data_IF_885774202909
#
_entry.id   IF_885774202909
#
_cell.length_a   1.000
_cell.length_b   1.000
_cell.length_c   1.000
_cell.angle_alpha   90.00
_cell.angle_beta   90.00
_cell.angle_gamma   90.00
#
_symmetry.space_group_name_H-M   'P 1'
#
loop_
_entity.id
_entity.type
_entity.pdbx_description
1 polymer ?
#
# COMPACT_ATOMS: atom_id res chain seq x y z
N UNK A 1 19.98 37.44 -39.33
CA UNK A 1 20.68 37.10 -38.13
C UNK A 1 20.10 38.05 -36.90
N UNK A 2 18.60 37.85 -36.16
CA UNK A 2 18.53 38.52 -35.26
C UNK A 2 18.03 37.99 -34.05
N UNK A 3 19.00 38.13 -33.09
CA UNK A 3 19.28 38.03 -31.87
C UNK A 3 18.26 39.25 -31.51
N UNK A 4 17.33 37.84 -30.27
CA UNK A 4 16.30 38.32 -29.03
C UNK A 4 16.61 38.13 -28.21
N UNK A 5 16.67 39.29 -27.47
CA UNK A 5 16.66 39.39 -26.25
C UNK A 5 15.70 40.05 -25.49
N UNK A 6 15.03 39.16 -24.66
CA UNK A 6 14.28 39.51 -23.46
C UNK A 6 13.65 38.12 -22.47
N UNK A 7 13.41 38.56 -21.05
CA UNK A 7 13.58 39.60 -20.52
C UNK A 7 13.46 38.78 -19.47
N UNK A 8 14.04 39.15 -17.82
CA UNK A 8 13.92 38.21 -16.31
C UNK A 8 12.64 39.11 -16.00
N UNK A 9 11.68 38.26 -15.94
CA UNK A 9 10.42 39.25 -15.20
C UNK A 9 10.46 38.36 -13.23
N UNK A 10 10.84 40.05 -12.62
CA UNK A 10 10.64 39.59 -11.48
C UNK A 10 9.54 39.18 -11.02
N UNK A 11 8.75 38.41 -10.80
CA UNK A 11 7.53 38.29 -9.68
C UNK A 11 7.52 38.56 -8.62
N UNK A 12 7.16 39.69 -8.10
CA UNK A 12 7.08 39.75 -6.34
C UNK A 12 6.23 38.85 -5.76
N UNK A 13 6.66 38.36 -4.77
CA UNK A 13 5.87 37.05 -3.74
C UNK A 13 5.02 38.21 -3.02
N UNK A 14 3.57 38.11 -3.06
CA UNK A 14 2.85 38.54 -2.10
C UNK A 14 2.84 37.08 -0.74
N UNK A 15 3.69 37.39 -0.14
CA UNK A 15 3.19 36.59 1.31
C UNK A 15 1.56 36.95 2.01
N UNK A 16 0.61 35.79 1.20
CA UNK A 16 -0.13 35.93 2.78
C UNK A 16 -0.11 35.22 3.83
N UNK A 17 -0.36 36.20 4.81
CA UNK A 17 -0.55 35.19 6.20
C UNK A 17 -1.22 33.88 5.77
N UNK A 18 -1.72 33.20 5.97
CA UNK A 18 -1.99 31.71 6.14
C UNK A 18 -2.18 31.66 7.20
N UNK A 19 -3.56 31.62 7.63
CA UNK A 19 -4.22 30.67 9.08
C UNK A 19 -3.62 29.61 9.04
N UNK A 20 -3.01 29.53 10.52
CA UNK A 20 -2.32 28.17 10.82
C UNK A 20 -3.33 27.23 11.26
N UNK A 21 -3.93 26.05 10.16
CA UNK A 21 -4.15 25.02 10.09
C UNK A 21 -2.77 24.35 10.36
N UNK A 22 -3.17 23.86 11.48
CA UNK A 22 -1.56 22.59 12.04
C UNK A 22 -0.96 22.31 10.62
N UNK A 23 0.36 22.55 10.74
CA UNK A 23 1.24 22.43 9.39
C UNK A 23 1.25 21.15 9.15
N UNK A 24 0.72 20.60 7.86
CA UNK A 24 0.77 19.31 7.10
C UNK A 24 1.96 19.08 7.46
N UNK A 25 2.33 18.13 7.87
CA UNK A 25 3.83 17.72 7.67
C UNK A 25 4.27 17.16 5.92
N UNK A 26 4.81 17.83 5.20
CA UNK A 26 5.20 17.26 3.75
C UNK A 26 5.82 16.01 3.93
N UNK A 27 5.38 15.23 3.05
CA UNK A 27 5.60 13.70 2.74
C UNK A 27 6.82 13.80 1.28
N UNK A 28 6.65 14.85 0.91
CA UNK A 28 7.56 15.39 -0.10
C UNK A 28 9.14 15.35 -0.37
N UNK A 29 9.67 14.58 -1.22
CA UNK A 29 11.16 14.22 -1.29
C UNK A 29 11.35 12.68 -1.81
N UNK A 30 12.94 12.57 -2.18
CA UNK A 30 13.36 11.32 -2.59
C UNK A 30 13.41 10.24 -1.25
N UNK A 31 12.68 9.16 -1.59
CA UNK A 31 12.73 8.30 -0.43
C UNK A 31 13.07 6.42 -1.05
N UNK A 32 13.87 5.68 -0.07
CA UNK A 32 14.25 4.87 -0.62
C UNK A 32 13.57 3.13 0.60
N UNK A 33 13.66 2.61 0.19
CA UNK A 33 13.12 1.55 0.84
C UNK A 33 14.40 1.22 2.17
N UNK A 34 13.65 1.18 3.15
CA UNK A 34 14.57 0.13 4.29
C UNK A 34 14.07 -1.23 4.51
N UNK A 35 15.06 -2.16 3.45
CA UNK A 35 14.43 -4.23 3.42
C UNK A 35 15.02 -4.66 5.09
N UNK A 36 15.78 -3.59 5.85
CA UNK A 36 15.93 -4.59 7.24
C UNK A 36 14.69 -3.86 7.99
N UNK A 37 14.51 -2.82 8.03
CA UNK A 37 12.86 -2.47 9.09
C UNK A 37 11.63 -2.58 8.55
N UNK A 38 11.57 -2.84 7.46
CA UNK A 38 10.18 -2.96 6.27
C UNK A 38 9.70 -4.23 6.79
N UNK A 39 8.94 -4.93 7.04
CA UNK A 39 7.92 -6.01 6.62
C UNK A 39 7.88 -6.45 4.97
N UNK A 40 8.52 -7.20 4.81
CA UNK A 40 8.63 -8.40 2.98
C UNK A 40 7.12 -9.07 2.86
N UNK A 41 6.71 -8.71 2.13
CA UNK A 41 5.23 -8.99 1.82
C UNK A 41 5.17 -10.71 2.20
N UNK A 42 6.28 -11.15 1.26
CA UNK A 42 6.30 -13.09 1.13
C UNK A 42 6.50 -12.91 2.52
N UNK A 43 7.40 -12.61 3.59
CA UNK A 43 7.28 -12.72 5.26
C UNK A 43 5.92 -12.68 5.42
N UNK A 44 5.19 -11.71 5.24
CA UNK A 44 3.38 -11.61 5.87
C UNK A 44 2.63 -12.31 5.73
N UNK A 45 2.84 -12.98 4.79
CA UNK A 45 2.26 -13.86 3.76
C UNK A 45 2.20 -15.46 4.58
N UNK A 46 3.71 -15.61 5.22
CA UNK A 46 4.30 -16.71 5.38
C UNK A 46 4.24 -17.24 6.64
N UNK A 47 4.07 -15.38 7.63
CA UNK A 47 3.33 -14.93 9.25
C UNK A 47 2.17 -15.18 8.71
N UNK A 48 1.06 -14.97 7.91
CA UNK A 48 0.03 -15.26 8.05
C UNK A 48 -0.69 -16.82 7.77
N UNK A 49 0.01 -17.54 6.90
CA UNK A 49 -0.30 -19.05 6.49
C UNK A 49 0.40 -19.40 7.90
N UNK A 50 1.24 -19.28 9.21
CA UNK A 50 1.76 -20.15 9.70
C UNK A 50 0.64 -19.41 11.14
N UNK A 51 0.38 -18.38 10.94
CA UNK A 51 -0.75 -18.19 11.85
C UNK A 51 -2.39 -18.89 12.15
N UNK A 52 -2.48 -19.47 10.46
CA UNK A 52 -3.19 -20.02 10.15
C UNK A 52 -3.11 -21.53 10.47
N UNK A 53 -2.03 -22.38 10.11
CA UNK A 53 -1.70 -23.57 10.30
C UNK A 53 -1.56 -23.90 11.77
N UNK A 54 -1.69 -22.88 12.67
CA UNK A 54 -1.75 -23.70 14.41
C UNK A 54 -3.53 -24.17 14.74
N UNK A 55 -3.80 -24.58 13.94
CA UNK A 55 -4.77 -25.35 14.08
C UNK A 55 -4.42 -26.35 14.18
N UNK A 56 -4.32 -27.41 15.16
CA UNK A 56 -4.38 -28.81 15.59
C UNK A 56 -3.24 -29.86 14.93
N UNK A 57 -1.76 -29.48 15.12
CA UNK A 57 -1.26 -30.90 15.80
C UNK A 57 -0.62 -30.73 16.88
N UNK A 58 -1.38 -30.79 17.48
CA UNK A 58 -0.99 -31.71 18.65
C UNK A 58 -0.77 -33.77 18.82
N UNK A 59 -0.15 -33.64 17.98
CA UNK A 59 0.18 -35.38 17.71
C UNK A 59 0.41 -36.05 19.36
N UNK A 60 -0.98 -36.41 19.78
CA UNK A 60 -0.89 -37.66 20.96
C UNK A 60 -0.58 -39.07 20.32
N UNK A 61 0.76 -39.50 21.05
CA UNK A 61 1.10 -40.76 20.63
C UNK A 61 -0.31 -41.60 20.78
N UNK A 62 -0.50 -42.61 19.77
CA UNK A 62 -1.78 -43.59 19.84
C UNK A 62 -3.09 -43.41 20.45
N UNK A 63 -3.88 -43.20 18.61
CA UNK A 63 -5.83 -43.02 18.99
C UNK A 63 -5.93 -43.47 17.50
N UNK A 64 -6.59 -44.53 16.93
CA UNK A 64 -6.71 -44.91 15.80
C UNK A 64 -8.02 -43.84 15.39
N UNK A 65 -7.85 -44.10 14.07
CA UNK A 65 -8.99 -43.12 13.08
C UNK A 65 -10.17 -43.64 12.82
N UNK A 66 -11.33 -42.87 13.34
CA UNK A 66 -12.69 -42.93 12.82
C UNK A 66 -13.56 -42.18 11.45
N UNK A 67 -13.95 -41.97 11.02
CA UNK A 67 -14.45 -41.64 10.28
C UNK A 67 -15.91 -41.09 10.56
N UNK A 68 -16.33 -39.71 10.60
CA UNK A 68 -17.86 -39.45 10.91
C UNK A 68 -17.72 -38.58 10.06
N UNK A 69 -18.58 -38.42 8.94
CA UNK A 69 -19.37 -37.12 8.33
C UNK A 69 -20.62 -36.91 8.28
N UNK A 70 -20.61 -35.75 8.27
CA UNK A 70 -22.50 -35.31 7.94
C UNK A 70 -22.26 -34.10 7.76
N UNK A 71 -23.26 -33.68 6.88
CA UNK A 71 -23.09 -32.60 5.51
C UNK A 71 -23.57 -31.31 5.84
N UNK A 72 -23.67 -30.09 4.38
CA UNK A 72 -23.97 -28.72 4.27
C UNK A 72 -23.89 -27.99 5.22
N UNK A 73 -22.79 -27.09 4.30
CA UNK A 73 -23.49 -25.94 4.36
C UNK A 73 -22.69 -25.06 3.28
N UNK A 74 -23.30 -24.67 2.10
CA UNK A 74 -22.21 -23.61 0.81
C UNK A 74 -22.37 -22.39 1.92
N UNK A 75 -20.86 -22.72 2.24
CA UNK A 75 -19.99 -21.66 2.55
C UNK A 75 -19.20 -21.10 1.47
N UNK A 76 -19.06 -19.92 0.70
CA UNK A 76 -18.10 -19.79 -0.29
C UNK A 76 -16.76 -19.86 -0.29
N UNK A 77 -15.96 -20.85 -0.69
CA UNK A 77 -14.97 -21.51 -0.50
C UNK A 77 -13.77 -20.54 -0.11
N UNK A 78 -13.25 -20.25 1.54
CA UNK A 78 -12.88 -19.33 2.01
C UNK A 78 -11.33 -20.48 1.33
N UNK A 79 -10.86 -19.94 0.47
CA UNK A 79 -9.48 -20.50 -0.34
C UNK A 79 -8.76 -20.29 1.52
N UNK A 80 -8.30 -22.12 1.85
CA UNK A 80 -7.41 -21.67 2.61
C UNK A 80 -5.84 -21.72 2.42
N UNK A 81 -5.14 -20.32 2.82
CA UNK A 81 -3.82 -20.21 1.95
C UNK A 81 -2.83 -21.51 2.47
N UNK A 82 -2.88 -22.13 3.25
CA UNK A 82 -2.36 -23.18 3.48
C UNK A 82 -2.64 -24.54 2.59
N UNK A 83 -3.54 -24.49 2.02
CA UNK A 83 -3.98 -26.03 0.96
C UNK A 83 -3.72 -24.93 -0.17
N UNK A 84 -3.52 -23.81 -0.84
CA UNK A 84 -3.27 -23.06 -2.02
C UNK A 84 -1.73 -23.25 -2.78
N UNK A 85 -2.03 -24.07 -3.80
CA UNK A 85 -0.48 -24.15 -4.43
C UNK A 85 0.27 -22.94 -5.11
N UNK A 86 1.31 -23.03 -4.76
CA UNK A 86 2.47 -21.98 -4.97
C UNK A 86 2.20 -21.36 -6.50
N UNK A 87 1.49 -21.78 -7.31
CA UNK A 87 1.25 -21.12 -8.27
C UNK A 87 0.19 -19.61 -8.04
N UNK A 88 -1.49 -20.30 -7.57
CA UNK A 88 -2.11 -18.87 -6.76
C UNK A 88 -1.53 -18.20 -5.91
N UNK A 89 -0.41 -18.67 -4.57
CA UNK A 89 0.32 -17.80 -3.65
C UNK A 89 0.75 -17.01 -4.44
N UNK A 90 1.64 -17.07 -6.09
CA UNK A 90 2.33 -16.29 -6.41
C UNK A 90 1.29 -15.20 -7.27
N UNK A 91 0.49 -15.56 -7.51
CA UNK A 91 -0.42 -14.68 -8.07
C UNK A 91 -1.27 -13.99 -7.97
N UNK A 92 -1.43 -14.17 -6.12
CA UNK A 92 -2.46 -13.37 -4.68
C UNK A 92 -0.81 -12.46 -4.42
N UNK A 93 0.38 -12.44 -4.28
CA UNK A 93 1.38 -11.83 -4.26
C UNK A 93 1.67 -10.80 -5.30
N UNK A 94 1.38 -11.31 -6.52
CA UNK A 94 1.56 -10.22 -7.68
C UNK A 94 0.24 -9.29 -7.22
N UNK A 95 -0.96 -9.90 -7.64
CA UNK A 95 -2.39 -8.71 -7.26
C UNK A 95 -2.06 -7.79 -6.16
N UNK A 96 -1.54 -8.51 -4.92
CA UNK A 96 -1.04 -7.38 -3.95
C UNK A 96 -0.16 -6.31 -3.88
N UNK A 97 0.84 -6.77 -4.59
CA UNK A 97 2.34 -6.02 -5.20
C UNK A 97 1.68 -4.69 -6.02
N UNK A 98 0.77 -4.91 -6.50
CA UNK A 98 0.01 -4.44 -7.97
C UNK A 98 -0.67 -3.21 -7.31
N UNK A 99 -1.48 -3.55 -5.73
CA UNK A 99 -2.48 -2.55 -5.31
C UNK A 99 -1.87 -1.97 -4.40
N UNK A 100 -0.82 -2.01 -3.73
CA UNK A 100 0.36 -1.39 -2.71
C UNK A 100 1.38 -0.87 -3.10
N UNK A 101 1.58 0.12 -3.10
CA UNK A 101 2.83 1.02 -4.07
C UNK A 101 3.95 0.63 -3.39
N UNK A 102 4.52 -0.66 -3.97
CA UNK A 102 5.66 -0.83 -3.47
C UNK A 102 6.91 -1.18 -4.25
N UNK A 103 7.49 0.08 -4.89
CA UNK A 103 8.70 0.62 -5.22
C UNK A 103 9.19 0.92 -4.13
N UNK A 104 10.87 0.27 -4.15
CA UNK A 104 11.35 0.71 -3.23
C UNK A 104 12.28 1.75 -3.59
N UNK A 105 12.31 2.38 -4.45
CA UNK A 105 12.51 4.08 -4.78
C UNK A 105 11.63 5.21 -5.28
N UNK A 106 11.13 5.65 -5.22
CA UNK A 106 10.58 7.01 -5.59
C UNK A 106 10.46 8.37 -5.07
N UNK A 107 10.40 9.07 -5.79
CA UNK A 107 9.69 10.60 -5.48
C UNK A 107 8.17 10.89 -4.84
N UNK A 108 8.44 12.18 -4.14
CA UNK A 108 7.17 12.22 -3.84
C UNK A 108 6.96 13.56 -4.10
N UNK A 109 6.05 13.65 -5.17
CA UNK A 109 5.80 15.69 -5.47
C UNK A 109 4.62 15.67 -4.62
N UNK A 110 4.08 16.83 -3.43
CA UNK A 110 3.02 17.17 -2.84
C UNK A 110 2.77 18.60 -2.98
N UNK A 111 1.62 19.03 -3.58
CA UNK A 111 0.55 19.97 -3.63
C UNK A 111 -0.82 20.02 -2.81
N UNK A 112 -0.82 21.14 -2.93
CA UNK A 112 -2.35 21.76 -1.62
C UNK A 112 -3.29 20.44 -1.94
N UNK A 113 -3.25 19.73 -3.03
CA UNK A 113 -4.73 18.97 -3.58
C UNK A 113 -4.28 17.73 -4.30
N UNK A 114 -2.59 17.22 -4.63
CA UNK A 114 -2.24 15.94 -4.87
C UNK A 114 -0.68 15.69 -4.62
N UNK A 115 -1.02 14.19 -3.90
CA UNK A 115 0.26 13.69 -3.87
C UNK A 115 0.69 12.94 -4.90
N UNK A 116 1.87 13.02 -5.86
CA UNK A 116 2.09 12.41 -7.02
C UNK A 116 3.96 11.76 -6.62
N UNK A 117 3.70 10.21 -6.62
CA UNK A 117 4.62 9.25 -6.75
C UNK A 117 5.31 9.30 -7.46
N UNK A 118 6.51 9.21 -8.06
CA UNK A 118 7.56 9.18 -9.40
C UNK A 118 8.43 7.70 -9.35
N UNK A 119 8.05 6.47 -9.70
CA UNK A 119 9.26 5.45 -9.31
C UNK A 119 10.40 6.08 -10.16
N UNK A 120 11.68 5.98 -9.45
CA UNK A 120 12.83 6.31 -9.74
C UNK A 120 13.51 4.69 -10.26
N UNK A 121 12.81 3.55 -9.87
CA UNK A 121 13.59 2.29 -10.29
C UNK A 121 12.98 1.64 -10.95
N UNK A 122 11.95 2.02 -11.07
CA UNK A 122 10.44 0.96 -11.92
C UNK A 122 10.53 1.21 -13.21
N UNK A 123 9.86 0.87 -14.39
CA UNK A 123 8.93 1.37 -15.41
C UNK A 123 8.29 1.54 -15.51
N UNK A 124 7.24 2.01 -13.79
CA UNK A 124 5.66 2.23 -14.00
C UNK A 124 5.42 3.89 -14.18
N UNK A 125 4.05 3.28 -14.39
CA UNK A 125 3.58 5.22 -14.19
C UNK A 125 3.81 5.46 -13.52
N UNK A 126 3.54 7.06 -13.15
CA UNK A 126 3.65 8.08 -12.21
C UNK A 126 1.97 7.84 -11.52
N UNK A 127 1.56 7.39 -10.14
CA UNK A 127 1.06 7.89 -9.37
C UNK A 127 0.16 8.87 -9.25
N UNK A 128 -0.90 9.57 -9.43
CA UNK A 128 -1.14 11.41 -9.16
C UNK A 128 -2.13 10.74 -8.25
N UNK A 129 -2.17 10.94 -6.96
CA UNK A 129 -3.53 11.15 -5.94
C UNK A 129 -4.22 11.87 -5.92
N UNK A 130 -5.38 12.60 -6.01
CA UNK A 130 -6.49 13.98 -5.61
C UNK A 130 -6.76 13.70 -4.24
N UNK A 131 -6.51 14.34 -3.25
CA UNK A 131 -6.15 14.26 -1.90
C UNK A 131 -7.75 14.48 -0.77
N UNK A 132 -8.38 14.67 -1.92
CA UNK A 132 -10.02 15.65 -1.41
C UNK A 132 -11.56 14.27 -1.05
N UNK A 133 -10.76 13.10 -0.37
CA UNK A 133 -11.66 12.11 0.14
C UNK A 133 -13.11 11.66 -1.02
N UNK A 134 -12.93 11.89 -2.07
CA UNK A 134 -13.45 11.33 -3.14
C UNK A 134 -13.05 10.29 -3.48
N UNK A 135 -14.02 9.17 -4.23
CA UNK A 135 -13.80 7.84 -4.67
C UNK A 135 -13.69 7.77 -5.99
N UNK A 136 -13.21 7.51 -6.92
CA UNK A 136 -12.90 7.54 -8.71
C UNK A 136 -12.45 5.94 -9.03
N UNK A 137 -13.65 5.96 -9.83
CA UNK A 137 -12.89 4.69 -10.90
C UNK A 137 -11.52 4.68 -11.59
N UNK A 138 -11.08 3.71 -11.67
CA UNK A 138 -9.39 3.63 -11.78
C UNK A 138 -9.23 2.23 -12.33
N UNK A 139 -8.11 2.30 -13.76
CA UNK A 139 -7.90 0.66 -13.94
C UNK A 139 -6.44 0.79 -13.31
N UNK A 140 -6.00 -0.18 -12.86
CA UNK A 140 -4.30 -0.15 -12.30
C UNK A 140 -3.08 -0.90 -13.63
N UNK A 141 -3.87 -2.01 -13.98
CA UNK A 141 -2.73 -2.80 -14.91
C UNK A 141 -4.17 -3.99 -15.32
N UNK A 142 -3.85 -4.02 -16.45
CA UNK A 142 -4.58 -5.12 -17.44
C UNK A 142 -5.70 -5.83 -16.85
N UNK A 143 -7.09 -5.16 -16.68
CA UNK A 143 -8.60 -5.49 -15.78
C UNK A 143 -8.62 -5.50 -14.59
N UNK A 144 -7.64 -5.36 -14.28
CA UNK A 144 -7.53 -4.92 -12.53
C UNK A 144 -8.42 -3.05 -12.44
N UNK A 145 -9.40 -3.44 -12.46
CA UNK A 145 -10.35 -1.94 -12.03
C UNK A 145 -10.73 -2.04 -10.72
N UNK A 146 -10.80 -0.68 -9.97
CA UNK A 146 -11.69 -0.96 -8.68
C UNK A 146 -11.92 1.02 -8.41
N UNK A 147 -12.37 1.35 -7.26
CA UNK A 147 -12.02 2.20 -6.52
C UNK A 147 -10.80 3.40 -5.86
N UNK A 148 -10.84 4.49 -6.29
CA UNK A 148 -9.34 4.70 -5.46
C UNK A 148 -9.84 5.89 -4.26
N UNK A 149 -9.37 6.17 -3.35
CA UNK A 149 -9.85 7.31 -2.87
C UNK A 149 -8.56 7.87 -1.76
N UNK A 150 -8.37 8.96 -1.44
CA UNK A 150 -7.05 9.25 -1.01
C UNK A 150 -7.68 10.56 0.05
N UNK A 151 -7.03 10.66 1.20
CA UNK A 151 -7.55 11.87 1.72
C UNK A 151 -6.40 11.85 3.04
N UNK A 152 -6.37 13.35 3.60
CA UNK A 152 -5.56 13.97 4.65
C UNK A 152 -6.21 13.13 6.22
N UNK A 153 -5.56 12.50 7.28
CA UNK A 153 -6.69 12.14 8.61
C UNK A 153 -5.31 12.93 9.51
N UNK A 154 -5.57 14.59 9.68
CA UNK A 154 -4.51 15.11 10.25
C UNK A 154 -3.13 15.25 9.48
N UNK A 155 -2.24 15.01 10.13
CA UNK A 155 -0.68 14.54 9.42
C UNK A 155 -0.52 13.47 8.80
N UNK A 156 -1.50 12.27 8.23
CA UNK A 156 -1.37 10.92 7.80
C UNK A 156 -1.89 11.12 6.44
N UNK A 157 -1.67 10.78 5.52
CA UNK A 157 -2.37 10.55 4.27
C UNK A 157 -2.92 9.13 4.26
N UNK A 158 -4.02 8.72 4.11
CA UNK A 158 -5.12 7.76 4.06
C UNK A 158 -5.30 7.63 2.86
N UNK A 159 -4.87 6.23 2.15
CA UNK A 159 -5.14 6.10 0.38
C UNK A 159 -5.47 4.77 0.31
N UNK A 160 -7.14 4.57 0.19
CA UNK A 160 -7.97 3.43 0.04
C UNK A 160 -7.64 3.15 -1.32
N UNK A 161 -8.00 1.29 -1.70
CA UNK A 161 -8.29 0.94 -2.78
C UNK A 161 -8.99 -0.79 -2.76
N UNK A 162 -10.11 -0.16 -3.50
CA UNK A 162 -10.87 -1.41 -3.69
C UNK A 162 -10.82 -2.00 -4.87
N UNK A 163 -11.32 -3.17 -5.13
CA UNK A 163 -11.31 -4.24 -6.21
C UNK A 163 -12.38 -5.16 -5.86
N UNK A 164 -13.18 -6.07 -6.74
CA UNK A 164 -13.73 -7.11 -6.72
C UNK A 164 -13.13 -8.00 -5.35
N UNK A 165 -12.20 -8.49 -5.30
CA UNK A 165 -11.63 -9.42 -4.49
C UNK A 165 -10.50 -8.61 -2.90
N UNK A 166 -9.92 -7.68 -3.65
CA UNK A 166 -9.62 -7.24 -2.28
C UNK A 166 -10.10 -5.33 -2.10
N UNK A 167 -9.41 -5.04 -0.55
CA UNK A 167 -9.44 -3.66 -0.38
C UNK A 167 -7.79 -3.82 0.62
N UNK A 168 -7.71 -2.53 -0.08
CA UNK A 168 -6.26 -2.18 0.73
C UNK A 168 -6.07 -0.58 1.23
N UNK A 169 -5.69 -0.45 2.33
CA UNK A 169 -5.54 0.70 3.07
C UNK A 169 -4.15 1.31 3.13
N UNK A 170 -3.70 2.14 2.79
CA UNK A 170 -2.31 2.66 3.32
C UNK A 170 -2.64 3.56 3.97
N UNK A 171 -1.36 3.70 5.27
CA UNK A 171 -1.41 5.07 5.66
C UNK A 171 0.45 5.76 5.88
N UNK A 172 -0.02 6.90 5.22
CA UNK A 172 1.43 7.30 4.75
C UNK A 172 1.63 8.72 6.06
N UNK A 173 2.83 8.67 6.47
CA UNK A 173 3.39 9.50 7.61
C UNK A 173 4.43 9.63 7.23
N UNK A 174 4.94 10.71 7.98
CA UNK A 174 6.59 11.34 8.49
C UNK A 174 6.40 10.86 9.72
N UNK A 175 8.14 10.59 10.23
CA UNK A 175 8.73 10.63 11.27
C UNK A 175 9.51 11.25 10.71
N UNK A 176 9.69 12.69 11.71
CA UNK A 176 10.42 14.05 11.31
C UNK A 176 11.75 13.56 12.11
N UNK A 177 11.94 12.99 13.01
CA UNK A 177 12.81 12.87 13.93
C UNK A 177 13.85 12.27 13.56
N UNK A 178 13.42 11.51 13.09
CA UNK A 178 13.92 10.43 11.82
C UNK A 178 14.39 10.26 10.43
N UNK A 179 13.79 11.46 10.68
CA UNK A 179 13.66 11.61 8.62
C UNK A 179 12.93 10.33 7.88
N UNK A 180 12.33 9.41 8.08
CA UNK A 180 11.74 8.56 7.88
C UNK A 180 10.16 8.70 7.45
N UNK A 181 10.02 8.06 6.09
CA UNK A 181 8.34 7.46 5.90
C UNK A 181 8.23 6.45 5.66
N UNK A 182 7.00 6.44 6.55
CA UNK A 182 6.83 5.51 7.27
C UNK A 182 4.85 4.49 6.85
N UNK A 183 4.82 3.49 6.08
CA UNK A 183 3.79 3.17 5.22
C UNK A 183 3.26 1.73 5.81
N UNK A 184 1.69 2.03 6.71
CA UNK A 184 0.96 1.20 7.42
C UNK A 184 0.20 0.58 6.20
N UNK A 185 0.32 -0.58 5.94
CA UNK A 185 -0.44 -1.37 4.53
C UNK A 185 -1.43 -2.24 5.25
N UNK A 186 -2.45 -2.00 5.50
CA UNK A 186 -3.88 -2.84 5.33
C UNK A 186 -4.52 -3.65 4.41
N UNK A 187 -4.04 -5.32 3.96
CA UNK A 187 -4.56 -5.61 2.93
C UNK A 187 -6.22 -7.15 3.71
N UNK A 188 -7.21 -6.66 3.14
CA UNK A 188 -8.00 -7.72 3.08
C UNK A 188 -8.80 -7.66 1.67
N UNK A 189 -8.95 -9.22 2.04
CA UNK A 189 -9.83 -9.91 0.61
C UNK A 189 -10.43 -11.35 1.04
N UNK A 190 -10.83 -12.13 0.33
CA UNK A 190 -11.77 -13.23 0.43
C UNK A 190 -10.93 -14.01 0.38
N UNK A 191 -9.59 -14.25 0.54
CA UNK A 191 -8.45 -15.04 0.15
C UNK A 191 -8.08 -15.03 1.43
N UNK A 192 -7.96 -13.95 2.40
CA UNK A 192 -7.57 -13.30 3.81
C UNK A 192 -8.66 -14.24 4.71
N UNK A 193 -8.13 -15.20 5.72
CA UNK A 193 -9.21 -14.99 6.99
C UNK A 193 -9.51 -14.01 8.14
N UNK A 194 -8.23 -13.16 7.86
CA UNK A 194 -7.77 -12.02 8.79
C UNK A 194 -7.09 -10.97 7.52
N UNK A 195 -6.97 -9.55 8.17
CA UNK A 195 -6.90 -8.62 7.54
C UNK A 195 -5.06 -9.18 7.06
N UNK A 196 -4.15 -9.01 6.35
CA UNK A 196 -3.01 -9.05 5.94
C UNK A 196 -2.33 -7.50 6.47
N UNK A 197 -1.14 -7.31 7.38
CA UNK A 197 -0.53 -6.17 7.84
C UNK A 197 0.70 -6.00 7.07
N UNK A 198 1.27 -5.02 6.55
CA UNK A 198 2.60 -4.65 6.21
C UNK A 198 2.99 -3.66 6.65
N UNK A 199 4.40 -3.56 6.79
CA UNK A 199 5.04 -2.43 7.61
C UNK A 199 6.19 -1.57 6.62
N UNK A 200 6.17 -0.35 6.04
CA UNK A 200 7.26 -0.46 5.15
C UNK A 200 8.04 0.82 5.51
N UNK A 201 9.35 1.16 5.69
CA UNK A 201 9.98 2.01 6.20
C UNK A 201 10.89 2.60 5.05
N UNK A 202 11.00 3.84 4.39
CA UNK A 202 11.59 4.48 3.70
C UNK A 202 12.60 5.44 4.49
N UNK A 203 13.77 5.32 4.34
CA UNK A 203 14.93 6.78 4.66
C UNK A 203 15.05 7.50 3.13
N UNK A 204 14.81 8.86 3.81
CA UNK A 204 14.83 10.18 2.79
C UNK A 204 16.72 10.07 1.94
N UNK A 205 16.76 10.04 0.97
CA UNK A 205 17.49 10.17 -0.04
C UNK A 205 18.39 11.09 -0.04
N UNK A 206 19.63 11.41 0.00
CA UNK A 206 20.30 12.92 0.24
C UNK A 206 20.18 13.80 -1.31
#
# INVERSE_FOLDING_TARGET
MKKIWCLILAGVVLVFPGSEAGAQQSLGGEWQLDTTRSTDLDRALDLHAQNNGLRTYSSIPGGQPTPSGLPGSGGAAAVDLSTTGGADRARLAAEVRLLTYGSDMFEIVQTDTTVTFHPLNLAYDNVRLTTDGRKRDVEWSWELEGQLKAEWKGDRLKVERKTKDFEVTEQWSRDADNDLLVVEVEVKGRLFQKKLVLRRIYQRRP
#
